data_IF_515345708242
#
_entry.id   IF_515345708242
#
_cell.length_a   1.000
_cell.length_b   1.000
_cell.length_c   1.000
_cell.angle_alpha   90.00
_cell.angle_beta   90.00
_cell.angle_gamma   90.00
#
_symmetry.space_group_name_H-M   'P 1'
#
loop_
_entity.id
_entity.type
_entity.pdbx_description
1 polymer ?
#
# COMPACT_ATOMS: atom_id res chain seq x y z
N UNK A 1 -14.85 -9.09 5.80
CA UNK A 1 -13.81 -10.21 6.41
C UNK A 1 -12.61 -9.54 7.43
N UNK A 2 -12.37 -10.65 8.31
CA UNK A 2 -11.36 -9.90 9.38
C UNK A 2 -10.01 -9.88 8.69
N UNK A 3 -9.64 -8.43 9.28
CA UNK A 3 -8.05 -8.43 8.74
C UNK A 3 -7.32 -8.62 10.15
N UNK A 4 -6.26 -8.73 9.69
CA UNK A 4 -5.55 -9.71 11.13
C UNK A 4 -4.10 -8.71 10.92
N UNK A 5 -3.61 -8.21 12.41
CA UNK A 5 -2.24 -7.53 11.99
C UNK A 5 -1.38 -8.70 12.87
N UNK A 6 0.03 -8.59 12.24
CA UNK A 6 0.90 -9.41 12.72
C UNK A 6 1.95 -8.53 13.47
N UNK A 7 1.82 -8.61 14.83
CA UNK A 7 2.61 -8.02 15.68
C UNK A 7 3.89 -8.77 15.96
N UNK A 8 5.25 -7.94 16.04
CA UNK A 8 6.31 -8.03 16.65
C UNK A 8 6.73 -7.47 18.04
N UNK A 9 6.86 -7.66 18.86
CA UNK A 9 7.24 -7.03 19.95
C UNK A 9 8.61 -7.41 20.38
N UNK A 10 10.18 -6.32 19.96
CA UNK A 10 11.21 -6.94 20.45
C UNK A 10 11.99 -6.06 21.50
N UNK A 11 13.05 -6.24 22.14
CA UNK A 11 14.14 -5.10 22.86
C UNK A 11 14.53 -3.93 21.91
N UNK A 12 14.21 -3.01 22.44
CA UNK A 12 14.95 -1.78 21.23
C UNK A 12 15.68 -1.24 22.75
N UNK A 13 16.88 -0.51 22.30
CA UNK A 13 17.64 0.68 23.13
C UNK A 13 18.99 -0.37 23.75
N UNK A 14 19.87 0.24 24.40
CA UNK A 14 20.90 -0.06 24.53
C UNK A 14 21.27 0.48 26.15
N UNK A 15 21.63 -0.46 27.04
CA UNK A 15 22.34 -0.84 28.59
C UNK A 15 20.82 -0.45 29.19
N UNK A 16 20.69 0.44 30.21
CA UNK A 16 19.94 1.20 31.18
C UNK A 16 18.34 1.72 29.93
N UNK A 17 18.39 1.71 29.01
CA UNK A 17 17.76 2.55 28.30
C UNK A 17 16.87 1.27 27.55
N UNK A 18 16.74 0.35 27.63
CA UNK A 18 16.19 -0.85 27.14
C UNK A 18 14.47 -0.67 27.49
N UNK A 19 14.13 -0.94 26.66
CA UNK A 19 12.42 -1.07 26.40
C UNK A 19 11.89 -1.73 25.49
N UNK A 20 10.43 -2.21 25.58
CA UNK A 20 10.14 -2.88 24.27
C UNK A 20 9.22 -2.01 23.84
N UNK A 21 9.14 -2.20 22.33
CA UNK A 21 8.74 -1.81 21.05
C UNK A 21 7.96 -2.57 20.59
N UNK A 22 6.84 -2.83 20.22
CA UNK A 22 5.59 -3.04 19.12
C UNK A 22 6.09 -2.96 17.70
N UNK A 23 6.13 -3.29 16.62
CA UNK A 23 5.88 -3.31 15.42
C UNK A 23 4.65 -4.04 14.86
N UNK A 24 3.68 -3.41 14.02
CA UNK A 24 2.82 -4.17 13.04
C UNK A 24 4.10 -4.32 11.50
N UNK A 25 3.96 -5.96 11.49
CA UNK A 25 4.62 -6.66 10.70
C UNK A 25 3.74 -6.32 8.93
N UNK A 26 3.31 -6.75 8.94
CA UNK A 26 1.77 -6.66 8.10
C UNK A 26 0.38 -7.19 8.20
N UNK A 27 -0.61 -6.65 7.60
CA UNK A 27 -1.99 -7.31 7.38
C UNK A 27 -2.05 -8.08 6.76
N UNK A 28 -2.99 -9.46 7.34
CA UNK A 28 -3.47 -10.06 6.36
C UNK A 28 -5.02 -10.45 6.13
N UNK A 29 -5.89 -10.42 5.62
CA UNK A 29 -6.99 -10.90 4.84
C UNK A 29 -7.52 -11.98 4.84
N UNK A 30 -8.96 -12.30 6.03
CA UNK A 30 -9.13 -13.87 5.99
C UNK A 30 -9.16 -14.32 6.92
N UNK A 31 -8.94 -15.38 7.63
CA UNK A 31 -8.86 -16.27 8.38
C UNK A 31 -7.63 -16.27 9.54
N UNK A 32 -7.76 -16.27 10.67
CA UNK A 32 -7.12 -16.54 11.81
C UNK A 32 -5.58 -17.41 11.56
N UNK A 33 -6.40 -18.49 11.03
CA UNK A 33 -5.08 -19.48 10.78
C UNK A 33 -4.22 -19.63 9.54
N UNK A 34 -4.61 -18.83 9.03
CA UNK A 34 -4.16 -18.05 7.59
C UNK A 34 -2.68 -17.07 8.21
N UNK A 35 -3.39 -16.32 9.41
CA UNK A 35 -2.40 -15.02 9.65
C UNK A 35 -1.29 -15.77 10.69
N UNK A 36 -1.94 -17.16 11.73
CA UNK A 36 -0.76 -17.46 12.01
C UNK A 36 0.17 -18.22 11.47
N UNK A 37 -0.07 -18.84 10.10
CA UNK A 37 0.73 -19.82 9.36
C UNK A 37 1.83 -18.45 8.44
N UNK A 38 1.05 -17.50 8.48
CA UNK A 38 2.15 -16.21 8.15
C UNK A 38 3.00 -15.84 9.26
N UNK A 39 2.85 -15.81 10.15
CA UNK A 39 3.53 -14.95 11.19
C UNK A 39 4.84 -16.30 11.49
N UNK A 40 4.48 -17.74 11.38
CA UNK A 40 5.10 -18.76 11.50
C UNK A 40 6.40 -18.28 10.33
N UNK A 41 5.92 -18.74 9.70
CA UNK A 41 6.93 -18.34 8.44
C UNK A 41 8.27 -17.47 9.00
N UNK A 42 7.41 -15.88 8.85
CA UNK A 42 7.96 -14.53 9.68
C UNK A 42 8.92 -14.93 10.31
N UNK A 43 8.68 -15.43 11.63
CA UNK A 43 9.13 -15.63 12.88
C UNK A 43 10.05 -16.74 12.65
N UNK A 44 10.13 -17.41 11.53
CA UNK A 44 11.48 -18.40 11.35
C UNK A 44 12.23 -17.79 10.48
N UNK A 45 12.24 -16.95 9.75
CA UNK A 45 13.19 -16.06 9.16
C UNK A 45 13.33 -14.72 9.68
N UNK A 46 12.95 -14.69 11.17
CA UNK A 46 13.00 -13.07 11.65
C UNK A 46 14.65 -13.52 12.20
N UNK A 47 15.51 -12.50 12.06
CA UNK A 47 16.94 -12.29 12.02
C UNK A 47 16.98 -10.85 12.63
N UNK A 48 16.94 -10.60 14.30
CA UNK A 48 17.30 -9.26 15.06
C UNK A 48 18.88 -8.87 14.47
N UNK A 49 18.77 -7.35 14.59
CA UNK A 49 19.89 -6.88 14.71
C UNK A 49 20.98 -7.22 15.99
N UNK A 50 20.65 -7.68 16.76
CA UNK A 50 20.76 -7.53 18.36
C UNK A 50 20.49 -9.46 18.94
N UNK A 51 21.24 -10.23 19.33
CA UNK A 51 22.70 -9.99 19.48
C UNK A 51 23.13 -10.07 18.39
N UNK A 52 24.48 -9.12 18.68
CA UNK A 52 25.85 -9.57 17.59
C UNK A 52 26.59 -10.46 17.68
N UNK A 53 26.45 -11.24 18.46
CA UNK A 53 27.23 -12.86 18.68
C UNK A 53 25.85 -14.07 19.28
N UNK A 54 24.90 -14.53 18.31
CA UNK A 54 24.05 -15.57 19.16
C UNK A 54 25.08 -16.64 19.02
N UNK A 55 24.86 -17.20 20.43
CA UNK A 55 25.42 -18.89 21.05
C UNK A 55 23.91 -19.76 20.67
N UNK A 56 22.98 -19.46 20.59
CA UNK A 56 22.04 -20.38 20.88
C UNK A 56 20.37 -19.45 20.35
N UNK A 57 19.85 -20.19 19.19
CA UNK A 57 18.84 -19.55 19.00
C UNK A 57 17.62 -20.67 18.99
N UNK A 58 16.18 -20.06 20.02
CA UNK A 58 15.11 -21.21 20.33
C UNK A 58 13.48 -20.45 19.69
N UNK A 59 12.67 -21.01 18.95
CA UNK A 59 11.40 -20.46 18.99
C UNK A 59 10.29 -21.36 19.28
N UNK A 60 9.81 -20.95 19.96
CA UNK A 60 8.64 -21.46 20.93
C UNK A 60 7.41 -21.24 20.20
N UNK A 61 6.32 -22.13 20.40
CA UNK A 61 5.02 -21.63 19.96
C UNK A 61 3.96 -21.19 21.27
N UNK A 62 3.37 -20.51 21.13
CA UNK A 62 2.62 -19.48 22.21
C UNK A 62 1.86 -19.40 22.28
N UNK A 63 0.52 -20.22 22.66
CA UNK A 63 -0.74 -19.94 22.53
C UNK A 63 -1.01 -19.04 20.69
N UNK A 64 -1.81 -17.80 20.49
CA UNK A 64 -1.62 -17.16 19.57
C UNK A 64 -0.47 -16.54 18.47
N UNK A 65 0.64 -17.18 19.01
CA UNK A 65 1.93 -16.41 18.44
C UNK A 65 3.05 -17.63 18.69
N UNK A 66 4.68 -16.69 18.54
CA UNK A 66 5.71 -17.49 19.05
C UNK A 66 6.44 -16.54 19.25
N UNK A 67 7.71 -17.32 20.54
CA UNK A 67 8.59 -16.45 21.16
C UNK A 67 9.72 -16.90 20.43
N UNK A 68 10.69 -16.16 20.39
CA UNK A 68 11.94 -16.40 19.25
C UNK A 68 12.85 -15.81 21.16
N UNK A 69 14.05 -17.03 21.68
CA UNK A 69 15.01 -16.53 22.18
C UNK A 69 16.14 -16.55 21.67
N UNK A 70 16.92 -15.61 21.75
CA UNK A 70 18.22 -15.57 21.48
C UNK A 70 18.90 -15.66 22.49
N UNK A 71 20.25 -17.00 23.11
CA UNK A 71 20.99 -16.86 23.80
C UNK A 71 22.29 -15.69 23.29
N UNK A 72 22.58 -14.38 23.87
CA UNK A 72 24.09 -13.76 23.38
C UNK A 72 24.79 -13.98 24.46
N UNK A 73 26.31 -13.61 24.04
CA UNK A 73 27.17 -13.68 25.07
C UNK A 73 27.07 -13.19 26.53
N UNK A 74 26.37 -12.13 26.86
CA UNK A 74 26.54 -11.24 28.06
C UNK A 74 25.01 -11.26 28.16
N UNK A 75 24.00 -11.69 27.71
CA UNK A 75 22.34 -11.33 27.84
C UNK A 75 21.59 -12.12 26.81
N UNK A 76 20.54 -12.52 26.89
CA UNK A 76 19.64 -13.13 25.93
C UNK A 76 18.54 -12.43 26.02
N UNK A 77 18.42 -12.25 24.26
CA UNK A 77 16.99 -11.46 24.18
C UNK A 77 15.91 -11.93 23.73
N UNK A 78 14.29 -11.61 23.65
CA UNK A 78 13.08 -12.04 23.46
C UNK A 78 12.84 -11.29 22.52
N UNK A 79 12.07 -12.29 21.22
CA UNK A 79 11.33 -10.72 20.77
C UNK A 79 10.04 -12.01 20.35
N UNK A 80 8.95 -11.06 20.81
CA UNK A 80 7.30 -12.12 20.62
C UNK A 80 6.83 -11.60 19.25
N UNK A 81 5.94 -12.79 19.06
CA UNK A 81 5.21 -12.58 17.73
C UNK A 81 3.80 -13.00 18.17
N UNK A 82 2.96 -11.63 17.40
CA UNK A 82 1.15 -12.04 17.91
C UNK A 82 0.55 -11.98 16.88
N UNK A 83 -0.24 -12.93 16.64
CA UNK A 83 -1.50 -12.68 15.57
C UNK A 83 -2.46 -11.46 16.60
N UNK A 84 -3.14 -10.30 16.18
CA UNK A 84 -4.56 -9.70 16.59
C UNK A 84 -5.30 -9.16 15.20
N UNK A 85 -6.85 -9.51 15.91
CA UNK A 85 -7.31 -8.79 15.01
C UNK A 85 -7.84 -7.29 14.82
N UNK A 86 -7.76 -6.36 13.91
CA UNK A 86 -7.89 -5.65 13.72
C UNK A 86 -9.29 -5.25 13.92
N UNK A 87 -9.38 -3.98 14.89
CA UNK A 87 -10.53 -3.75 15.20
C UNK A 87 -11.11 -2.35 14.58
N UNK A 88 -9.83 -1.46 14.76
CA UNK A 88 -9.70 -0.10 14.61
C UNK A 88 -8.75 0.60 14.03
N UNK A 89 -8.76 1.28 12.95
CA UNK A 89 -7.59 1.92 12.72
C UNK A 89 -7.86 3.11 12.23
N UNK A 90 -7.41 4.65 12.83
CA UNK A 90 -7.66 5.67 12.71
C UNK A 90 -7.29 6.61 11.12
N UNK A 91 -6.11 5.96 10.47
CA UNK A 91 -5.84 6.93 9.68
C UNK A 91 -5.97 5.58 8.49
N UNK A 92 -7.47 4.27 8.24
CA UNK A 92 -7.39 3.62 7.38
C UNK A 92 -7.92 4.15 6.18
N UNK A 93 -6.67 3.91 4.89
CA UNK A 93 -7.24 4.74 3.80
C UNK A 93 -8.67 4.40 3.34
N UNK A 94 -9.48 5.43 2.46
CA UNK A 94 -10.82 5.55 2.06
C UNK A 94 -11.08 4.23 1.09
N UNK A 95 -12.13 3.71 1.10
CA UNK A 95 -12.45 2.64 0.02
C UNK A 95 -12.41 3.42 -1.16
N UNK A 96 -11.55 2.66 -2.34
CA UNK A 96 -11.63 3.53 -3.51
C UNK A 96 -13.52 3.77 -3.54
N UNK A 97 -13.84 5.17 -3.83
CA UNK A 97 -14.95 5.37 -4.22
C UNK A 97 -15.18 4.29 -5.58
N UNK A 98 -16.43 4.08 -5.52
CA UNK A 98 -17.04 3.65 -6.82
C UNK A 98 -17.13 4.43 -7.88
N UNK A 99 -17.03 5.85 -7.93
CA UNK A 99 -17.44 6.78 -8.62
C UNK A 99 -15.97 7.49 -9.43
N UNK A 100 -14.96 6.98 -9.80
CA UNK A 100 -13.84 6.65 -10.72
C UNK A 100 -13.91 5.45 -11.37
N UNK A 101 -15.42 4.31 -11.28
CA UNK A 101 -15.64 3.97 -12.60
C UNK A 101 -15.84 4.54 -13.71
N UNK A 102 -15.06 4.93 -14.85
CA UNK A 102 -15.51 5.58 -16.24
C UNK A 102 -16.72 4.68 -16.37
N UNK A 103 -17.94 5.55 -16.72
CA UNK A 103 -18.89 4.79 -16.81
C UNK A 103 -18.98 3.38 -17.99
N UNK A 104 -19.30 2.44 -17.45
CA UNK A 104 -19.62 1.40 -18.27
C UNK A 104 -20.24 1.85 -19.57
N UNK A 105 -19.18 1.64 -20.73
CA UNK A 105 -19.55 1.77 -21.69
C UNK A 105 -21.06 1.43 -22.52
N UNK A 106 -21.96 1.30 -22.06
CA UNK A 106 -22.87 0.67 -22.63
C UNK A 106 -22.89 -0.28 -23.75
N UNK A 107 -23.96 -0.97 -24.45
CA UNK A 107 -23.49 -1.62 -25.31
C UNK A 107 -23.75 -1.11 -26.54
N UNK A 108 -22.38 -0.89 -27.70
CA UNK A 108 -21.98 -0.27 -28.76
C UNK A 108 -23.34 -0.88 -29.68
N UNK A 109 -24.24 0.19 -29.93
CA UNK A 109 -24.55 -0.40 -31.43
C UNK A 109 -24.21 -0.96 -32.77
N UNK A 110 -24.36 -1.30 -33.22
CA UNK A 110 -23.87 -2.40 -34.74
C UNK A 110 -23.48 -1.31 -35.58
N UNK A 111 -22.33 -0.94 -36.63
CA UNK A 111 -22.00 -0.12 -37.55
C UNK A 111 -23.43 -0.37 -38.52
N UNK A 112 -23.98 0.80 -38.27
CA UNK A 112 -25.28 1.04 -39.28
C UNK A 112 -23.89 2.43 -40.34
N UNK A 113 -23.75 2.20 -41.69
CA UNK A 113 -24.01 2.66 -43.06
C UNK A 113 -22.99 3.82 -42.81
N UNK A 114 -21.99 4.15 -43.71
CA UNK A 114 -20.44 5.25 -43.65
C UNK A 114 -21.09 6.24 -44.20
N UNK A 115 -21.08 7.38 -43.36
CA UNK A 115 -21.59 8.78 -43.31
C UNK A 115 -20.25 8.71 -44.08
N UNK A 116 -19.93 9.96 -45.00
CA UNK A 116 -18.75 10.54 -45.89
C UNK A 116 -18.49 11.72 -45.14
N UNK A 117 -16.75 11.62 -45.29
CA UNK A 117 -16.10 12.92 -43.80
C UNK A 117 -16.31 14.04 -44.21
N UNK A 118 -16.06 14.26 -43.12
CA UNK A 118 -16.76 15.82 -42.77
C UNK A 118 -14.97 16.76 -43.34
N UNK A 119 -15.27 18.08 -44.19
CA UNK A 119 -14.68 18.79 -44.61
C UNK A 119 -13.62 19.41 -43.51
N UNK A 120 -12.25 19.29 -44.09
CA UNK A 120 -11.14 19.54 -42.95
C UNK A 120 -11.01 21.02 -42.48
N UNK A 121 -10.46 21.33 -41.52
CA UNK A 121 -10.52 22.96 -40.95
C UNK A 121 -8.94 23.50 -41.74
N UNK A 122 -9.31 24.56 -42.37
CA UNK A 122 -7.70 24.78 -42.69
C UNK A 122 -7.20 25.41 -41.87
N UNK A 123 -5.42 25.23 -41.80
CA UNK A 123 -4.90 25.46 -41.15
C UNK A 123 -4.67 26.83 -40.53
N UNK A 124 -4.59 27.39 -39.60
CA UNK A 124 -4.57 28.81 -38.97
C UNK A 124 -3.22 28.96 -38.79
N UNK A 125 -2.86 29.88 -39.52
CA UNK A 125 -1.24 30.61 -39.92
C UNK A 125 -0.91 31.51 -38.06
N UNK A 126 -0.04 30.74 -37.30
CA UNK A 126 0.27 30.92 -36.11
C UNK A 126 2.13 31.92 -36.29
N UNK A 127 1.85 32.90 -35.23
CA UNK A 127 3.31 32.94 -34.45
C UNK A 127 4.61 31.81 -34.17
N UNK A 128 5.75 31.84 -33.95
CA UNK A 128 6.33 30.96 -33.62
C UNK A 128 6.19 30.74 -32.06
N UNK A 129 5.84 31.66 -30.88
CA UNK A 129 5.32 31.19 -29.68
C UNK A 129 3.76 30.72 -29.44
N UNK A 130 3.36 30.17 -30.82
CA UNK A 130 2.20 29.88 -30.88
C UNK A 130 1.02 30.66 -30.98
N UNK A 131 0.43 31.65 -31.19
CA UNK A 131 -0.13 32.89 -31.03
C UNK A 131 -0.65 32.80 -32.34
N UNK A 132 -2.22 32.56 -32.60
CA UNK A 132 -2.53 33.08 -34.37
C UNK A 132 -2.45 34.42 -34.97
N UNK A 133 -1.89 34.25 -36.06
CA UNK A 133 -1.40 35.23 -36.67
C UNK A 133 -2.89 36.46 -36.86
N UNK A 134 -4.05 35.97 -37.52
CA UNK A 134 -4.99 36.43 -37.29
C UNK A 134 -6.31 35.85 -36.32
N UNK A 135 -6.74 36.38 -35.19
CA UNK A 135 -7.29 36.08 -34.35
C UNK A 135 -9.15 36.03 -34.52
N UNK A 136 -9.35 34.81 -34.10
CA UNK A 136 -11.20 34.71 -34.64
C UNK A 136 -11.98 36.25 -34.98
N UNK A 137 -11.66 37.03 -33.60
CA UNK A 137 -12.48 38.38 -34.11
C UNK A 137 -12.14 39.53 -34.66
N UNK A 138 -11.16 39.65 -35.32
CA UNK A 138 -10.41 40.10 -36.58
C UNK A 138 -11.35 40.51 -37.58
N UNK A 139 -12.46 41.56 -37.66
CA UNK A 139 -13.24 42.09 -38.87
C UNK A 139 -14.89 41.20 -38.21
N UNK A 140 -15.01 41.01 -37.48
CA UNK A 140 -16.34 41.13 -36.94
C UNK A 140 -16.81 42.48 -36.59
N UNK A 141 -18.36 42.97 -37.44
CA UNK A 141 -18.57 43.98 -37.39
C UNK A 141 -19.63 44.06 -36.23
N UNK A 142 -19.56 43.21 -34.95
CA UNK A 142 -20.84 43.43 -34.28
C UNK A 142 -20.32 42.92 -32.72
N UNK A 143 -19.08 44.04 -32.43
CA UNK A 143 -19.01 44.01 -31.32
C UNK A 143 -19.70 45.62 -30.68
N UNK A 144 -20.20 45.72 -29.35
CA UNK A 144 -21.09 46.95 -29.07
C UNK A 144 -19.55 47.72 -28.44
#
# INVERSE_FOLDING_TARGET
MAIWGLVVETTVGLGERKHTEAYVLTHVEGTRQKALAELERRARGHAPEHPRSPKRRRLFREGDGFLLVIDGAWQSFSTRFTVAELLDDSAAPDPPSAETAPPEAGPQPEPADAVPPAPATPPVERYSDGVPKRPAWWGRTGLP
#
